data_IF_600282746084
#
_entry.id   IF_600282746084
#
_cell.length_a   1.000
_cell.length_b   1.000
_cell.length_c   1.000
_cell.angle_alpha   90.00
_cell.angle_beta   90.00
_cell.angle_gamma   90.00
#
_symmetry.space_group_name_H-M   'P 1'
#
loop_
_entity.id
_entity.type
_entity.pdbx_description
1 polymer ?
2 non-polymer ?
3 non-polymer ?
4 non-polymer ?
5 water ?
#
# COMPACT_ATOMS: atom_id res chain seq x y z
N UNK A 3 20.74 3.90 20.00
CA UNK A 3 21.47 2.70 19.55
C UNK A 3 21.35 2.53 18.03
N UNK A 4 22.35 1.91 17.42
CA UNK A 4 22.28 1.55 16.00
C UNK A 4 21.27 0.42 15.82
N UNK A 5 20.54 0.46 14.72
CA UNK A 5 19.63 -0.62 14.39
C UNK A 5 20.44 -1.92 14.17
N UNK A 6 19.95 -3.08 14.65
CA UNK A 6 20.71 -4.32 14.43
C UNK A 6 20.64 -4.96 13.02
N UNK A 7 19.88 -4.37 12.10
CA UNK A 7 19.80 -4.94 10.75
C UNK A 7 21.11 -4.75 9.99
N UNK A 8 21.59 -5.80 9.32
CA UNK A 8 22.69 -5.67 8.37
C UNK A 8 22.36 -6.33 7.05
N UNK A 9 22.49 -5.57 5.95
CA UNK A 9 22.25 -6.13 4.64
C UNK A 9 23.30 -7.15 4.29
N UNK A 10 22.91 -8.14 3.52
CA UNK A 10 23.83 -9.12 2.98
C UNK A 10 24.43 -8.65 1.65
N UNK A 11 24.02 -7.48 1.17
CA UNK A 11 24.56 -6.91 -0.06
C UNK A 11 24.87 -5.46 0.20
N UNK A 12 25.74 -4.89 -0.62
CA UNK A 12 25.93 -3.44 -0.52
C UNK A 12 24.67 -2.75 -1.06
N UNK A 13 24.39 -1.54 -0.56
CA UNK A 13 23.18 -0.80 -0.95
C UNK A 13 23.49 0.36 -1.87
N UNK A 14 24.78 0.67 -2.05
CA UNK A 14 25.20 1.86 -2.81
C UNK A 14 26.22 1.58 -3.93
N UNK A 15 26.31 0.34 -4.40
CA UNK A 15 27.24 -0.07 -5.46
C UNK A 15 26.51 -0.19 -6.79
N UNK A 16 27.15 0.26 -7.89
CA UNK A 16 26.57 0.07 -9.23
C UNK A 16 26.30 -1.39 -9.53
N UNK A 17 25.24 -1.68 -10.29
CA UNK A 17 24.89 -3.02 -10.70
C UNK A 17 23.58 -3.52 -10.11
N UNK A 18 23.33 -4.79 -10.24
CA UNK A 18 22.11 -5.45 -9.74
C UNK A 18 22.54 -6.36 -8.58
N UNK A 19 21.97 -6.14 -7.41
CA UNK A 19 22.34 -6.93 -6.24
C UNK A 19 21.10 -7.45 -5.56
N UNK A 20 21.06 -8.76 -5.28
CA UNK A 20 19.91 -9.40 -4.65
C UNK A 20 20.37 -10.03 -3.35
N UNK A 21 19.69 -9.71 -2.27
CA UNK A 21 20.05 -10.26 -0.98
C UNK A 21 18.97 -10.04 0.04
N UNK A 22 19.40 -9.78 1.29
CA UNK A 22 18.51 -9.72 2.43
C UNK A 22 18.91 -8.65 3.42
N UNK A 23 17.91 -8.09 4.10
CA UNK A 23 18.13 -7.38 5.34
C UNK A 23 18.03 -8.42 6.48
N UNK A 24 19.16 -8.72 7.08
CA UNK A 24 19.19 -9.65 8.21
C UNK A 24 18.86 -8.97 9.51
N UNK A 25 17.71 -9.31 10.05
CA UNK A 25 17.26 -8.77 11.33
C UNK A 25 17.38 -9.90 12.34
N UNK A 26 18.33 -9.80 13.27
CA UNK A 26 18.41 -10.82 14.29
C UNK A 26 17.10 -11.01 15.04
N UNK A 27 16.72 -12.26 15.26
CA UNK A 27 15.45 -12.60 15.91
C UNK A 27 15.62 -13.92 16.67
N UNK A 28 15.94 -13.80 17.95
CA UNK A 28 16.12 -14.94 18.81
C UNK A 28 14.77 -15.37 19.40
N UNK A 29 14.40 -16.63 19.29
CA UNK A 29 13.12 -17.10 19.84
C UNK A 29 13.16 -18.60 20.11
N UNK A 30 12.07 -19.16 20.67
CA UNK A 30 12.10 -20.56 21.15
C UNK A 30 12.58 -21.53 20.05
N UNK A 31 12.08 -21.36 18.82
CA UNK A 31 12.43 -22.27 17.71
C UNK A 31 13.68 -21.88 16.91
N UNK A 32 14.37 -20.82 17.34
CA UNK A 32 15.69 -20.47 16.79
C UNK A 32 16.40 -19.49 17.68
N UNK A 33 17.29 -20.00 18.54
CA UNK A 33 17.99 -19.18 19.51
C UNK A 33 18.89 -18.18 18.81
N UNK A 34 19.46 -18.56 17.68
CA UNK A 34 20.41 -17.69 16.99
C UNK A 34 19.87 -17.41 15.60
N UNK A 35 18.61 -17.00 15.51
CA UNK A 35 17.92 -16.87 14.22
C UNK A 35 17.79 -15.42 13.75
N UNK A 36 17.16 -15.28 12.58
CA UNK A 36 16.99 -14.00 11.89
C UNK A 36 15.71 -13.98 11.06
N UNK A 37 15.23 -12.77 10.81
CA UNK A 37 14.25 -12.54 9.74
C UNK A 37 15.08 -12.05 8.57
N UNK A 39 14.87 -10.38 5.29
CA UNK A 39 13.92 -9.62 4.45
C UNK A 39 14.48 -9.46 3.02
N UNK A 40 13.78 -9.96 1.97
CA UNK A 40 14.39 -9.85 0.63
C UNK A 40 14.52 -8.43 0.20
N UNK A 41 15.62 -8.14 -0.49
CA UNK A 41 15.88 -6.81 -1.01
C UNK A 41 16.70 -6.92 -2.28
N UNK A 42 16.39 -6.06 -3.25
CA UNK A 42 17.20 -5.91 -4.45
C UNK A 42 17.57 -4.45 -4.58
N UNK A 43 18.84 -4.18 -4.89
CA UNK A 43 19.29 -2.82 -5.22
C UNK A 43 19.80 -2.85 -6.64
N UNK A 44 19.29 -1.91 -7.44
CA UNK A 44 19.78 -1.67 -8.80
C UNK A 44 20.21 -0.19 -8.93
N UNK A 45 21.48 0.03 -9.25
CA UNK A 45 22.09 1.36 -9.30
C UNK A 45 22.99 1.52 -10.52
N UNK A 46 22.87 2.66 -11.18
CA UNK A 46 23.63 2.92 -12.40
C UNK A 46 23.54 4.39 -12.75
N UNK A 47 24.68 4.98 -13.09
CA UNK A 47 24.75 6.37 -13.47
C UNK A 47 24.28 7.34 -12.41
N UNK A 48 23.57 8.38 -12.86
CA UNK A 48 23.20 9.49 -12.01
C UNK A 48 21.71 9.65 -11.97
N UNK A 49 21.16 9.79 -10.76
CA UNK A 49 19.76 10.13 -10.61
C UNK A 49 19.23 9.93 -9.22
N UNK A 50 17.91 10.08 -9.12
CA UNK A 50 17.23 9.86 -7.86
C UNK A 50 17.36 8.41 -7.40
N UNK A 51 17.21 8.25 -6.07
CA UNK A 51 17.01 6.96 -5.47
C UNK A 51 15.55 6.86 -5.12
N UNK A 52 14.91 5.77 -5.53
CA UNK A 52 13.53 5.45 -5.13
C UNK A 52 13.54 4.24 -4.23
N UNK A 53 12.80 4.35 -3.13
CA UNK A 53 12.54 3.27 -2.22
C UNK A 53 11.14 2.74 -2.47
N UNK A 54 11.09 1.49 -2.88
CA UNK A 54 9.87 0.84 -3.39
C UNK A 54 9.48 -0.32 -2.48
N UNK A 55 8.30 -0.24 -1.88
CA UNK A 55 7.86 -1.28 -0.97
C UNK A 55 6.50 -1.85 -1.35
N UNK A 56 6.37 -3.16 -1.14
CA UNK A 56 5.09 -3.85 -1.19
C UNK A 56 4.89 -4.62 0.10
N UNK A 57 3.67 -5.04 0.35
CA UNK A 57 3.32 -5.83 1.51
C UNK A 57 3.72 -5.18 2.84
N UNK A 58 3.57 -3.86 2.89
CA UNK A 58 3.49 -3.13 4.13
C UNK A 58 2.52 -3.90 5.05
N UNK A 59 1.38 -4.27 4.46
CA UNK A 59 0.47 -5.29 5.03
C UNK A 59 0.64 -6.58 4.25
N UNK A 60 0.70 -7.70 4.94
CA UNK A 60 1.12 -8.96 4.34
C UNK A 60 0.11 -9.65 3.43
N UNK A 61 -1.15 -9.22 3.47
CA UNK A 61 -2.24 -9.80 2.66
C UNK A 61 -2.68 -8.91 1.49
N UNK A 62 -1.72 -8.13 0.97
CA UNK A 62 -1.95 -7.14 -0.10
C UNK A 62 -0.91 -7.39 -1.22
N UNK A 63 -1.36 -7.87 -2.37
CA UNK A 63 -0.48 -8.60 -3.30
C UNK A 63 -0.08 -7.90 -4.58
N UNK A 64 -0.79 -6.86 -5.00
CA UNK A 64 -0.46 -6.25 -6.30
C UNK A 64 0.97 -5.68 -6.32
N UNK A 65 1.33 -4.94 -5.27
CA UNK A 65 2.66 -4.33 -5.21
C UNK A 65 3.75 -5.38 -5.22
N UNK A 66 3.59 -6.41 -4.38
CA UNK A 66 4.58 -7.47 -4.40
C UNK A 66 4.80 -8.15 -5.76
N UNK A 67 3.74 -8.38 -6.53
CA UNK A 67 3.90 -8.93 -7.88
C UNK A 67 4.71 -7.95 -8.75
N UNK A 68 4.30 -6.68 -8.77
CA UNK A 68 4.98 -5.67 -9.59
C UNK A 68 6.44 -5.50 -9.22
N UNK A 69 6.73 -5.59 -7.93
CA UNK A 69 8.10 -5.37 -7.41
C UNK A 69 8.96 -6.60 -7.60
N UNK A 70 8.40 -7.80 -7.46
CA UNK A 70 9.21 -8.98 -7.76
C UNK A 70 9.61 -8.95 -9.24
N UNK A 71 8.67 -8.60 -10.12
CA UNK A 71 9.01 -8.57 -11.56
C UNK A 71 10.05 -7.48 -11.84
N UNK A 72 9.85 -6.31 -11.25
CA UNK A 72 10.83 -5.24 -11.39
C UNK A 72 12.23 -5.69 -10.96
N UNK A 73 12.32 -6.36 -9.82
CA UNK A 73 13.64 -6.74 -9.28
C UNK A 73 14.31 -7.80 -10.16
N UNK A 74 13.49 -8.65 -10.77
CA UNK A 74 13.99 -9.79 -11.54
C UNK A 74 14.28 -9.46 -12.99
N UNK A 75 13.71 -8.38 -13.53
CA UNK A 75 13.78 -8.15 -14.96
C UNK A 75 14.43 -6.81 -15.38
N UNK A 76 14.86 -5.98 -14.45
CA UNK A 76 15.40 -4.66 -14.80
C UNK A 76 16.90 -4.79 -14.88
N UNK A 77 17.49 -4.29 -15.96
CA UNK A 77 18.95 -4.29 -16.14
C UNK A 77 19.58 -3.01 -15.59
N UNK A 78 20.79 -3.12 -15.04
CA UNK A 78 21.47 -1.94 -14.52
C UNK A 78 21.52 -0.86 -15.58
N UNK A 79 21.79 -1.28 -16.81
CA UNK A 79 21.92 -0.37 -17.94
C UNK A 79 20.63 0.39 -18.29
N UNK A 80 19.49 -0.03 -17.76
CA UNK A 80 18.19 0.62 -18.01
C UNK A 80 17.93 1.74 -17.00
N UNK A 81 18.74 1.80 -15.93
CA UNK A 81 18.55 2.64 -14.77
C UNK A 81 19.49 3.84 -14.79
N UNK A 82 18.96 5.02 -14.46
CA UNK A 82 19.76 6.24 -14.19
C UNK A 82 19.38 6.75 -12.80
N UNK A 83 20.13 6.32 -11.80
CA UNK A 83 19.75 6.52 -10.41
C UNK A 83 19.85 5.17 -9.68
N UNK A 84 18.94 4.97 -8.75
CA UNK A 84 18.94 3.79 -7.91
C UNK A 84 17.54 3.36 -7.58
N UNK A 85 17.30 2.06 -7.70
CA UNK A 85 16.10 1.42 -7.19
C UNK A 85 16.44 0.60 -5.93
N UNK A 86 15.80 0.86 -4.79
CA UNK A 86 15.89 -0.04 -3.63
C UNK A 86 14.52 -0.71 -3.51
N UNK A 87 14.47 -2.01 -3.85
CA UNK A 87 13.23 -2.75 -4.03
C UNK A 87 13.05 -3.76 -2.89
N UNK A 88 11.96 -3.62 -2.13
CA UNK A 88 11.62 -4.51 -1.01
C UNK A 88 10.16 -4.96 -1.25
N UNK A 89 9.98 -6.05 -1.98
CA UNK A 89 8.60 -6.46 -2.33
C UNK A 89 7.75 -6.88 -1.14
N UNK A 90 8.40 -7.38 -0.10
CA UNK A 90 7.74 -7.86 1.09
C UNK A 90 8.25 -7.08 2.32
N UNK A 91 7.63 -5.94 2.57
CA UNK A 91 8.07 -4.95 3.55
C UNK A 91 7.86 -5.48 4.98
N UNK A 92 6.64 -5.80 5.37
CA UNK A 92 6.46 -6.53 6.63
C UNK A 92 6.57 -8.00 6.30
N UNK A 93 7.80 -8.44 6.13
CA UNK A 93 8.08 -9.76 5.63
C UNK A 93 7.41 -10.86 6.46
N UNK A 94 7.51 -10.78 7.78
CA UNK A 94 6.82 -11.80 8.58
C UNK A 94 5.30 -11.83 8.35
N UNK A 95 4.67 -10.67 8.20
CA UNK A 95 3.23 -10.62 7.93
C UNK A 95 2.98 -11.27 6.57
N UNK A 96 3.81 -10.92 5.59
CA UNK A 96 3.67 -11.52 4.26
C UNK A 96 3.78 -13.06 4.31
N UNK A 97 4.77 -13.57 5.01
CA UNK A 97 4.88 -15.02 5.10
C UNK A 97 3.68 -15.69 5.76
N UNK A 98 2.96 -14.98 6.64
CA UNK A 98 1.75 -15.51 7.29
C UNK A 98 0.47 -15.19 6.53
N UNK A 99 0.57 -14.55 5.37
CA UNK A 99 -0.58 -14.06 4.62
C UNK A 99 -1.54 -13.27 5.49
N UNK A 100 -0.96 -12.40 6.32
CA UNK A 100 -1.71 -11.64 7.31
C UNK A 100 -1.39 -10.15 7.16
N UNK A 101 -2.39 -9.34 7.50
CA UNK A 101 -2.21 -7.89 7.59
C UNK A 101 -1.05 -7.50 8.53
N UNK A 102 -1.01 -8.14 9.68
CA UNK A 102 -0.05 -7.83 10.73
C UNK A 102 0.87 -9.00 10.99
N UNK A 103 2.01 -8.70 11.59
CA UNK A 103 2.98 -9.73 11.91
C UNK A 103 2.49 -10.74 12.94
N UNK A 104 2.72 -12.02 12.68
CA UNK A 104 2.45 -13.01 13.69
C UNK A 104 3.44 -12.96 14.89
N UNK A 105 4.61 -12.33 14.73
CA UNK A 105 5.58 -12.22 15.82
C UNK A 105 5.07 -11.28 16.92
N UNK A 106 4.53 -10.11 16.56
CA UNK A 106 4.15 -9.07 17.51
C UNK A 106 2.80 -8.40 17.23
N UNK A 107 2.05 -8.92 16.29
CA UNK A 107 0.80 -8.33 15.88
C UNK A 107 1.01 -6.91 15.35
N UNK A 108 2.24 -6.58 14.99
CA UNK A 108 2.54 -5.22 14.55
C UNK A 108 1.92 -4.86 13.20
N UNK A 109 1.22 -3.73 13.19
CA UNK A 109 0.83 -3.08 11.95
C UNK A 109 1.97 -2.14 11.56
N UNK A 110 2.71 -2.54 10.55
CA UNK A 110 3.94 -1.85 10.21
C UNK A 110 3.60 -0.43 9.79
N UNK A 111 2.45 -0.26 9.12
CA UNK A 111 2.05 1.04 8.64
C UNK A 111 1.75 2.04 9.74
N UNK A 112 1.61 1.59 10.98
CA UNK A 112 1.44 2.51 12.11
C UNK A 112 2.59 2.39 13.14
N UNK A 113 3.72 1.80 12.74
CA UNK A 113 4.84 1.56 13.65
C UNK A 113 5.93 2.65 13.68
N UNK A 114 5.78 3.67 12.85
CA UNK A 114 6.84 4.68 12.66
C UNK A 114 6.84 5.74 13.76
N UNK A 115 8.03 6.23 14.17
CA UNK A 115 9.35 5.98 13.60
C UNK A 115 10.02 4.67 14.06
N UNK A 116 9.39 3.90 14.93
CA UNK A 116 9.95 2.63 15.37
C UNK A 116 11.09 2.84 16.36
N UNK A 117 11.77 1.78 16.69
CA UNK A 117 12.93 1.86 17.58
C UNK A 117 13.81 0.65 17.35
N UNK A 118 15.12 0.83 17.51
CA UNK A 118 16.10 -0.23 17.20
C UNK A 118 16.16 -1.35 18.24
N UNK A 119 15.51 -1.13 19.37
CA UNK A 119 15.47 -2.07 20.47
C UNK A 119 14.05 -2.50 20.81
N UNK A 120 13.11 -2.38 19.87
CA UNK A 120 11.74 -2.79 20.14
C UNK A 120 11.41 -4.15 19.55
N UNK A 121 10.14 -4.32 19.20
CA UNK A 121 9.65 -5.54 18.54
C UNK A 121 10.24 -5.63 17.12
N UNK A 122 10.15 -6.80 16.50
CA UNK A 122 10.60 -6.98 15.12
C UNK A 122 10.03 -5.87 14.21
N UNK A 123 8.71 -5.65 14.30
CA UNK A 123 8.05 -4.65 13.44
C UNK A 123 8.62 -3.25 13.67
N UNK A 124 8.89 -2.91 14.92
CA UNK A 124 9.46 -1.63 15.26
C UNK A 124 10.89 -1.47 14.75
N UNK A 125 11.67 -2.55 14.81
CA UNK A 125 13.06 -2.59 14.28
C UNK A 125 13.09 -2.42 12.74
N UNK A 126 12.13 -3.04 12.04
CA UNK A 126 11.95 -2.79 10.62
C UNK A 126 11.69 -1.31 10.35
N UNK A 127 10.71 -0.75 11.05
CA UNK A 127 10.37 0.66 10.90
C UNK A 127 11.57 1.56 11.18
N UNK A 128 12.29 1.27 12.24
CA UNK A 128 13.45 2.08 12.61
C UNK A 128 14.55 2.06 11.54
N UNK A 129 14.74 0.91 10.91
CA UNK A 129 15.75 0.78 9.87
C UNK A 129 15.34 1.60 8.64
N UNK A 130 14.06 1.56 8.30
CA UNK A 130 13.56 2.36 7.20
C UNK A 130 13.63 3.84 7.53
N UNK A 131 13.19 4.22 8.74
CA UNK A 131 13.21 5.63 9.17
C UNK A 131 14.61 6.26 9.15
N UNK A 132 15.59 5.56 9.72
CA UNK A 132 16.92 6.15 9.95
C UNK A 132 17.99 5.72 8.95
N UNK A 133 17.81 4.62 8.24
CA UNK A 133 18.85 4.16 7.34
C UNK A 133 18.42 4.24 5.89
N UNK A 134 17.31 3.62 5.51
CA UNK A 134 16.94 3.60 4.12
C UNK A 134 16.32 4.90 3.61
N UNK A 135 15.31 5.41 4.29
CA UNK A 135 14.64 6.65 3.83
C UNK A 135 15.62 7.81 3.66
N UNK A 136 16.58 7.98 4.58
CA UNK A 136 17.49 9.09 4.31
C UNK A 136 18.33 8.96 3.04
N UNK A 138 16.95 7.80 0.28
CA UNK A 138 15.99 7.91 -0.82
C UNK A 138 15.54 9.34 -1.06
N UNK A 139 15.27 9.66 -2.34
CA UNK A 139 14.64 10.93 -2.69
C UNK A 139 13.11 10.82 -2.74
N UNK A 140 12.64 9.64 -3.14
CA UNK A 140 11.20 9.40 -3.31
C UNK A 140 10.87 8.02 -2.81
N UNK A 141 9.59 7.79 -2.51
CA UNK A 141 9.12 6.47 -2.06
C UNK A 141 7.81 6.11 -2.76
N UNK A 142 7.66 4.83 -3.07
CA UNK A 142 6.41 4.24 -3.58
C UNK A 142 6.05 3.09 -2.68
N UNK A 143 4.90 3.22 -2.01
CA UNK A 143 4.40 2.24 -1.06
C UNK A 143 3.00 1.75 -1.48
N UNK A 144 2.93 0.48 -1.90
CA UNK A 144 1.73 -0.12 -2.46
C UNK A 144 0.85 -0.65 -1.35
N UNK A 145 -0.44 -0.33 -1.44
CA UNK A 145 -1.46 -0.97 -0.64
C UNK A 145 -2.61 -1.47 -1.48
N UNK A 146 -3.34 -2.42 -0.89
CA UNK A 146 -4.61 -2.93 -1.38
C UNK A 146 -5.49 -3.18 -0.14
N UNK A 147 -6.75 -3.57 -0.33
CA UNK A 147 -7.66 -3.71 0.79
C UNK A 147 -7.31 -4.76 1.83
N UNK A 148 -6.65 -5.82 1.40
CA UNK A 148 -6.40 -6.96 2.28
C UNK A 148 -7.59 -7.90 2.26
N UNK A 149 -7.54 -8.93 3.11
CA UNK A 149 -8.57 -9.99 3.13
C UNK A 149 -9.99 -9.48 3.44
N UNK A 150 -10.10 -8.36 4.12
CA UNK A 150 -11.37 -7.92 4.63
C UNK A 150 -12.00 -6.75 3.86
N UNK A 151 -11.29 -6.20 2.86
CA UNK A 151 -11.75 -4.99 2.16
C UNK A 151 -11.41 -5.04 0.68
N UNK A 152 -12.22 -4.34 -0.12
CA UNK A 152 -11.93 -4.20 -1.56
C UNK A 152 -12.22 -2.77 -1.95
N UNK A 153 -11.38 -2.21 -2.81
CA UNK A 153 -11.45 -0.83 -3.23
C UNK A 153 -11.43 -0.75 -4.75
N UNK A 154 -12.05 0.29 -5.31
CA UNK A 154 -11.75 0.63 -6.70
C UNK A 154 -10.25 0.95 -6.76
N UNK A 155 -9.58 0.66 -7.90
CA UNK A 155 -8.12 0.80 -7.89
C UNK A 155 -7.68 2.24 -8.05
N UNK A 156 -7.18 2.85 -6.97
CA UNK A 156 -6.72 4.26 -7.04
C UNK A 156 -5.26 4.48 -6.65
N UNK A 157 -4.68 5.53 -7.21
CA UNK A 157 -3.45 6.12 -6.66
C UNK A 157 -3.88 7.34 -5.85
N UNK A 158 -3.17 7.59 -4.73
CA UNK A 158 -3.53 8.66 -3.80
C UNK A 158 -2.34 9.58 -3.53
N UNK A 159 -2.63 10.87 -3.45
CA UNK A 159 -1.71 11.93 -3.03
C UNK A 159 -2.34 12.67 -1.84
N UNK A 160 -1.50 13.19 -0.95
CA UNK A 160 -1.99 13.78 0.28
C UNK A 160 -2.02 15.30 0.27
N UNK A 161 -2.99 15.82 1.02
CA UNK A 161 -3.06 17.21 1.35
C UNK A 161 -2.09 17.41 2.48
N UNK A 162 -1.12 18.29 2.25
CA UNK A 162 -0.03 18.55 3.17
C UNK A 162 0.05 20.05 3.46
N UNK A 163 0.63 20.37 4.60
CA UNK A 163 0.97 21.75 4.93
C UNK A 163 1.97 22.37 3.95
N UNK A 164 2.97 21.60 3.53
CA UNK A 164 3.92 22.08 2.50
C UNK A 164 3.26 21.96 1.12
N UNK A 165 2.72 23.08 0.60
CA UNK A 165 1.95 23.05 -0.65
C UNK A 165 2.82 22.81 -1.88
N UNK A 166 4.12 23.08 -1.78
CA UNK A 166 5.04 22.78 -2.87
C UNK A 166 5.20 21.25 -3.00
N UNK A 167 5.41 20.57 -1.86
CA UNK A 167 5.50 19.13 -1.83
C UNK A 167 4.14 18.50 -2.21
N UNK A 168 3.05 19.12 -1.77
CA UNK A 168 1.72 18.64 -2.09
C UNK A 168 1.55 18.58 -3.59
N UNK A 169 1.99 19.63 -4.29
CA UNK A 169 1.88 19.65 -5.72
C UNK A 169 2.78 18.58 -6.35
N UNK A 170 3.96 18.35 -5.78
CA UNK A 170 4.88 17.35 -6.31
C UNK A 170 4.27 15.94 -6.16
N UNK A 171 3.72 15.68 -4.97
CA UNK A 171 3.01 14.42 -4.74
C UNK A 171 1.83 14.23 -5.68
N UNK A 172 1.05 15.29 -5.89
CA UNK A 172 -0.09 15.25 -6.82
C UNK A 172 0.34 14.87 -8.26
N UNK A 173 1.41 15.51 -8.71
CA UNK A 173 1.96 15.24 -10.04
C UNK A 173 2.41 13.78 -10.16
N UNK A 174 3.06 13.26 -9.11
CA UNK A 174 3.53 11.85 -9.15
C UNK A 174 2.33 10.86 -9.19
N UNK A 176 -0.75 11.60 -10.46
CA UNK A 176 -1.24 11.65 -11.83
C UNK A 176 -0.41 10.80 -12.79
N UNK A 177 0.92 10.83 -12.68
CA UNK A 177 1.77 10.01 -13.55
C UNK A 177 1.43 8.52 -13.38
N UNK A 178 1.20 8.09 -12.13
CA UNK A 178 0.86 6.68 -11.86
C UNK A 178 -0.31 6.26 -12.72
N UNK A 179 -1.30 7.14 -12.82
CA UNK A 179 -2.40 7.02 -13.78
C UNK A 179 -3.23 5.74 -13.57
N UNK A 180 -3.63 5.54 -12.32
CA UNK A 180 -4.51 4.41 -11.98
C UNK A 180 -5.89 4.74 -12.55
N UNK A 181 -6.77 3.75 -12.63
CA UNK A 181 -8.09 4.06 -13.20
C UNK A 181 -8.87 5.05 -12.35
N UNK A 182 -8.55 5.15 -11.06
CA UNK A 182 -9.10 6.22 -10.22
C UNK A 182 -7.94 7.01 -9.59
N UNK A 183 -8.20 8.29 -9.35
CA UNK A 183 -7.24 9.24 -8.80
C UNK A 183 -7.89 9.94 -7.63
N UNK A 184 -7.12 10.09 -6.55
CA UNK A 184 -7.56 10.75 -5.33
C UNK A 184 -6.48 11.67 -4.76
N UNK A 185 -6.91 12.80 -4.21
CA UNK A 185 -6.06 13.61 -3.33
C UNK A 185 -6.89 13.86 -2.06
N UNK A 186 -6.34 13.49 -0.91
CA UNK A 186 -7.07 13.49 0.36
C UNK A 186 -6.18 13.89 1.54
N UNK A 187 -6.80 14.50 2.54
CA UNK A 187 -6.16 14.75 3.82
C UNK A 187 -6.22 13.47 4.61
N UNK A 188 -5.09 13.01 5.13
CA UNK A 188 -5.03 11.83 5.96
C UNK A 188 -5.41 12.22 7.39
N UNK A 189 -6.53 11.67 7.86
CA UNK A 189 -7.06 11.93 9.21
C UNK A 189 -6.07 11.41 10.27
N UNK A 190 -5.61 10.17 10.07
CA UNK A 190 -4.82 9.43 11.07
C UNK A 190 -3.30 9.38 10.78
N UNK A 191 -2.65 10.53 10.68
CA UNK A 191 -1.28 10.56 10.15
C UNK A 191 -0.19 10.07 11.10
N UNK A 192 -0.44 10.06 12.42
CA UNK A 192 0.61 9.73 13.41
C UNK A 192 1.03 8.25 13.31
N UNK A 193 2.35 8.04 13.22
CA UNK A 193 2.93 6.70 13.10
C UNK A 193 2.94 6.05 11.73
N UNK A 195 3.84 5.30 7.76
CA UNK A 195 4.92 5.33 6.82
C UNK A 195 4.82 6.55 5.93
N UNK A 196 3.64 6.83 5.40
CA UNK A 196 3.46 7.99 4.53
C UNK A 196 3.94 9.26 5.20
N UNK A 197 3.60 9.43 6.47
CA UNK A 197 4.05 10.59 7.25
C UNK A 197 5.59 10.63 7.39
N UNK A 198 6.21 9.49 7.64
CA UNK A 198 7.65 9.39 7.75
C UNK A 198 8.33 9.96 6.48
N UNK A 199 7.79 9.61 5.31
CA UNK A 199 8.34 10.08 4.04
C UNK A 199 8.07 11.57 3.83
N UNK A 200 6.81 11.95 3.94
CA UNK A 200 6.38 13.29 3.64
C UNK A 200 6.95 14.35 4.58
N UNK A 201 7.10 14.02 5.85
CA UNK A 201 7.64 15.03 6.77
C UNK A 201 9.12 15.30 6.57
N UNK A 203 10.14 15.93 3.66
CA UNK A 203 10.16 16.75 2.45
C UNK A 203 10.21 15.95 1.17
N UNK A 204 9.83 14.66 1.24
CA UNK A 204 9.97 13.74 0.11
C UNK A 204 8.64 13.29 -0.49
N UNK A 205 8.63 13.15 -1.82
CA UNK A 205 7.46 12.69 -2.54
C UNK A 205 7.14 11.24 -2.19
N UNK A 206 5.88 11.00 -1.90
CA UNK A 206 5.37 9.69 -1.61
C UNK A 206 4.27 9.38 -2.62
N UNK A 207 4.31 8.17 -3.19
CA UNK A 207 3.26 7.66 -4.09
C UNK A 207 2.64 6.48 -3.37
N UNK A 208 1.33 6.49 -3.21
CA UNK A 208 0.65 5.40 -2.53
C UNK A 208 -0.59 5.00 -3.31
N UNK A 209 -1.07 3.80 -3.02
CA UNK A 209 -2.22 3.23 -3.73
C UNK A 209 -3.22 2.49 -2.83
N UNK A 210 -4.37 2.18 -3.44
CA UNK A 210 -5.22 1.06 -3.00
C UNK A 210 -5.66 0.37 -4.28
N UNK A 211 -5.10 -0.79 -4.62
CA UNK A 211 -5.30 -1.36 -5.96
C UNK A 211 -6.26 -2.54 -6.06
N UNK A 212 -7.02 -2.80 -5.03
CA UNK A 212 -8.05 -3.83 -5.07
C UNK A 212 -8.18 -4.36 -3.67
N UNK A 213 -8.07 -5.67 -3.52
CA UNK A 213 -8.24 -6.26 -2.18
C UNK A 213 -8.75 -7.68 -2.24
N UNK A 214 -9.26 -8.14 -1.09
CA UNK A 214 -9.77 -9.49 -0.90
C UNK A 214 -8.67 -10.50 -0.68
N UNK A 215 -7.44 -10.05 -0.45
CA UNK A 215 -6.36 -11.02 -0.28
C UNK A 215 -5.94 -11.74 -1.55
N UNK A 217 -5.07 -10.91 -6.13
CA UNK A 217 -4.98 -9.97 -7.21
C UNK A 217 -5.29 -10.63 -8.55
N UNK A 218 -5.66 -9.78 -9.52
CA UNK A 218 -6.06 -10.18 -10.86
C UNK A 218 -4.98 -9.71 -11.85
N UNK A 219 -5.04 -10.21 -13.08
CA UNK A 219 -4.16 -9.72 -14.13
C UNK A 219 -4.37 -8.22 -14.33
N UNK A 220 -5.63 -7.77 -14.27
CA UNK A 220 -5.92 -6.32 -14.44
C UNK A 220 -5.30 -5.52 -13.31
N UNK A 221 -5.45 -5.98 -12.07
CA UNK A 221 -4.94 -5.19 -10.92
C UNK A 221 -3.39 -5.25 -10.87
N UNK A 222 -2.83 -6.42 -11.16
CA UNK A 222 -1.41 -6.57 -11.30
C UNK A 222 -0.89 -5.65 -12.40
N UNK A 223 -1.64 -5.54 -13.51
CA UNK A 223 -1.16 -4.68 -14.61
C UNK A 223 -1.23 -3.18 -14.22
N UNK A 224 -2.23 -2.79 -13.41
CA UNK A 224 -2.33 -1.42 -12.90
C UNK A 224 -1.09 -1.07 -12.08
N UNK A 225 -0.65 -2.00 -11.25
CA UNK A 225 0.53 -1.80 -10.40
C UNK A 225 1.81 -1.66 -11.23
N UNK A 226 1.97 -2.51 -12.26
CA UNK A 226 3.16 -2.48 -13.08
C UNK A 226 3.28 -1.17 -13.91
N UNK A 227 2.17 -0.76 -14.51
CA UNK A 227 2.13 0.46 -15.31
C UNK A 227 2.40 1.68 -14.43
N UNK A 228 1.68 1.73 -13.32
CA UNK A 228 1.83 2.82 -12.36
C UNK A 228 3.27 2.94 -11.88
N UNK A 229 3.90 1.80 -11.57
CA UNK A 229 5.29 1.75 -11.10
C UNK A 229 6.25 2.22 -12.17
N UNK A 230 6.08 1.69 -13.39
CA UNK A 230 6.91 2.11 -14.49
C UNK A 230 6.71 3.61 -14.78
N UNK A 231 5.46 4.05 -14.87
CA UNK A 231 5.16 5.46 -15.05
C UNK A 231 5.84 6.37 -14.02
N UNK A 232 5.70 6.07 -12.72
CA UNK A 232 6.30 6.98 -11.72
C UNK A 232 7.83 6.93 -11.80
N UNK A 233 8.39 5.75 -12.07
CA UNK A 233 9.85 5.65 -12.24
C UNK A 233 10.37 6.46 -13.46
N UNK A 234 9.59 6.55 -14.52
CA UNK A 234 9.89 7.47 -15.64
C UNK A 234 9.76 8.95 -15.18
N UNK A 235 8.65 9.26 -14.49
CA UNK A 235 8.41 10.61 -13.94
C UNK A 235 9.59 11.06 -13.05
N UNK A 236 10.13 10.13 -12.26
CA UNK A 236 11.26 10.43 -11.37
C UNK A 236 12.61 10.38 -12.08
N UNK A 237 12.62 10.06 -13.37
CA UNK A 237 13.82 10.07 -14.16
C UNK A 237 14.73 8.88 -13.95
N UNK A 238 14.25 7.83 -13.31
CA UNK A 238 15.11 6.68 -13.00
C UNK A 238 15.10 5.65 -14.12
N UNK A 239 13.92 5.44 -14.72
CA UNK A 239 13.75 4.58 -15.90
C UNK A 239 13.44 5.52 -17.06
N UNK A 240 13.65 5.05 -18.29
CA UNK A 240 13.41 5.91 -19.46
C UNK A 240 12.33 5.26 -20.30
N UNK A 241 11.72 6.04 -21.18
CA UNK A 241 10.65 5.51 -22.04
C UNK A 241 9.45 6.43 -22.03
N UNK A 242 8.36 6.03 -22.68
CA UNK A 242 7.15 6.85 -22.70
C UNK A 242 6.16 6.25 -21.73
N UNK A 244 2.52 5.34 -20.07
CA UNK A 244 1.24 4.91 -20.57
C UNK A 244 0.24 5.80 -19.89
N UNK A 245 -0.61 6.44 -20.68
CA UNK A 245 -1.64 7.35 -20.19
C UNK A 245 -3.01 6.90 -20.68
N UNK A 246 -3.87 6.55 -19.74
CA UNK A 246 -5.24 6.20 -20.02
C UNK A 246 -6.16 7.14 -19.25
N UNK A 247 -7.46 7.10 -19.54
CA UNK A 247 -8.40 7.87 -18.71
C UNK A 247 -8.29 7.51 -17.22
N UNK A 248 -8.50 8.48 -16.35
CA UNK A 248 -8.62 8.25 -14.90
C UNK A 248 -9.82 9.02 -14.36
N UNK A 249 -10.53 8.41 -13.43
CA UNK A 249 -11.67 9.05 -12.78
C UNK A 249 -11.19 9.68 -11.48
N UNK A 250 -11.37 10.98 -11.32
CA UNK A 250 -10.98 11.62 -10.06
C UNK A 250 -12.15 11.62 -9.10
N UNK A 251 -11.86 11.19 -7.85
CA UNK A 251 -12.84 11.18 -6.77
C UNK A 251 -12.74 12.46 -5.94
N UNK A 252 -13.87 13.11 -5.65
CA UNK A 252 -13.88 14.26 -4.74
C UNK A 252 -13.34 13.84 -3.42
N UNK A 254 -12.64 12.27 -0.71
CA UNK A 254 -13.34 11.45 0.26
C UNK A 254 -12.72 11.85 1.58
N UNK A 255 -13.52 11.94 2.63
CA UNK A 255 -12.96 12.29 3.92
C UNK A 255 -12.23 11.10 4.59
N UNK A 256 -11.98 10.01 3.85
CA UNK A 256 -11.24 8.85 4.36
C UNK A 256 -11.91 8.10 5.51
N UNK A 257 -13.12 8.54 5.89
CA UNK A 257 -13.84 8.01 7.04
C UNK A 257 -14.96 7.07 6.53
N UNK A 258 -15.60 6.35 7.45
CA UNK A 258 -16.62 5.37 7.12
C UNK A 258 -17.89 5.71 7.85
N UNK A 259 -19.02 5.62 7.17
CA UNK A 259 -20.29 5.98 7.78
C UNK A 259 -21.27 4.83 7.87
N UNK A 260 -20.99 3.74 7.19
CA UNK A 260 -21.88 2.59 7.17
C UNK A 260 -21.18 1.49 7.91
N UNK A 261 -21.07 1.67 9.22
CA UNK A 261 -20.55 0.66 10.09
C UNK A 261 -21.68 -0.33 10.37
N UNK A 262 -21.38 -1.62 10.37
CA UNK A 262 -22.36 -2.59 10.78
C UNK A 262 -22.49 -2.59 12.29
N UNK A 263 -23.73 -2.69 12.76
CA UNK A 263 -24.01 -2.87 14.19
C UNK A 263 -24.43 -4.33 14.49
N UNK A 264 -24.17 -5.24 13.53
CA UNK A 264 -24.66 -6.63 13.61
C UNK A 264 -23.68 -7.60 12.96
N UNK A 265 -23.50 -8.78 13.54
CA UNK A 265 -22.81 -9.88 12.87
C UNK A 265 -23.83 -10.51 11.96
N UNK A 266 -23.42 -10.86 10.76
CA UNK A 266 -24.24 -11.72 9.93
C UNK A 266 -23.70 -12.00 8.56
N UNK A 267 -24.62 -12.49 7.73
CA UNK A 267 -24.42 -12.77 6.32
C UNK A 267 -24.51 -11.45 5.55
N UNK A 268 -23.45 -11.10 4.86
CA UNK A 268 -23.35 -9.77 4.23
C UNK A 268 -23.81 -9.83 2.78
N UNK A 269 -24.83 -9.04 2.46
CA UNK A 269 -25.29 -8.92 1.10
C UNK A 269 -25.10 -7.48 0.60
N UNK A 270 -24.12 -7.28 -0.28
CA UNK A 270 -23.95 -5.94 -0.88
C UNK A 270 -24.97 -5.81 -2.00
N UNK A 272 -24.80 -3.15 -4.59
CA UNK A 272 -24.19 -2.66 -5.82
C UNK A 272 -22.70 -3.05 -5.75
N UNK A 273 -22.04 -3.11 -6.90
CA UNK A 273 -20.64 -3.49 -6.92
C UNK A 273 -19.71 -2.30 -7.09
N UNK A 274 -18.41 -2.55 -6.92
CA UNK A 274 -17.40 -1.51 -6.93
C UNK A 274 -17.48 -0.68 -8.21
N UNK A 275 -17.47 0.64 -8.03
CA UNK A 275 -17.50 1.55 -9.14
C UNK A 275 -18.89 1.91 -9.61
N UNK A 276 -19.91 1.19 -9.16
CA UNK A 276 -21.28 1.42 -9.64
C UNK A 276 -21.99 2.51 -8.86
N UNK A 277 -22.91 3.24 -9.52
CA UNK A 277 -23.58 4.37 -8.89
C UNK A 277 -24.67 4.00 -7.86
N UNK A 278 -24.89 4.90 -6.90
CA UNK A 278 -26.02 4.82 -5.98
C UNK A 278 -26.58 6.21 -5.75
N UNK A 279 -27.88 6.29 -5.54
CA UNK A 279 -28.54 7.56 -5.19
C UNK A 279 -28.72 7.60 -3.68
N UNK A 280 -28.78 8.81 -3.14
CA UNK A 280 -29.03 9.02 -1.72
C UNK A 280 -30.26 8.21 -1.28
N UNK A 281 -30.15 7.47 -0.19
CA UNK A 281 -31.27 6.63 0.28
C UNK A 281 -31.39 5.26 -0.36
N UNK A 282 -30.68 5.00 -1.47
CA UNK A 282 -30.62 3.65 -2.02
C UNK A 282 -29.98 2.67 -1.03
N UNK A 283 -30.46 1.44 -1.07
CA UNK A 283 -29.92 0.34 -0.30
C UNK A 283 -28.51 0.05 -0.81
N UNK A 284 -27.52 0.06 0.09
CA UNK A 284 -26.14 -0.28 -0.25
C UNK A 284 -25.79 -1.72 0.20
N UNK A 285 -26.35 -2.12 1.34
CA UNK A 285 -26.08 -3.45 1.87
C UNK A 285 -27.18 -3.92 2.80
N UNK A 286 -27.31 -5.24 2.93
CA UNK A 286 -28.18 -5.84 3.94
C UNK A 286 -27.42 -6.90 4.71
N UNK A 287 -27.62 -6.93 6.03
CA UNK A 287 -27.07 -7.96 6.89
C UNK A 287 -28.17 -8.95 7.35
N UNK A 288 -28.00 -10.22 6.95
CA UNK A 288 -28.97 -11.28 7.25
C UNK A 288 -28.49 -12.03 8.50
N UNK A 289 -29.43 -12.55 9.25
CA UNK A 289 -29.12 -13.32 10.45
C UNK A 289 -28.29 -14.51 10.09
N UNK A 290 -27.18 -14.68 10.81
CA UNK A 290 -26.34 -15.85 10.67
C UNK A 290 -26.85 -17.08 11.40
N UNK A 291 -27.93 -16.96 12.16
CA UNK A 291 -28.33 -18.12 12.94
C UNK A 291 -29.82 -18.50 12.96
N UNK A 292 -30.63 -17.84 12.15
CA UNK A 292 -32.00 -18.26 11.95
C UNK A 292 -32.54 -17.78 10.59
N UNK A 293 -33.70 -18.32 10.22
CA UNK A 293 -34.39 -17.89 9.03
C UNK A 293 -35.63 -17.11 9.41
N UNK A 294 -36.15 -16.38 8.43
CA UNK A 294 -37.45 -15.73 8.54
C UNK A 294 -37.38 -14.31 9.07
N UNK A 295 -36.20 -13.84 9.44
CA UNK A 295 -36.05 -12.53 10.07
C UNK A 295 -35.78 -11.47 9.01
N UNK A 296 -36.40 -10.29 9.13
CA UNK A 296 -36.08 -9.17 8.25
C UNK A 296 -34.60 -8.81 8.41
N UNK A 297 -33.92 -8.55 7.31
CA UNK A 297 -32.50 -8.19 7.33
C UNK A 297 -32.31 -6.76 7.84
N UNK A 298 -31.12 -6.39 8.28
CA UNK A 298 -30.83 -5.00 8.64
C UNK A 298 -30.31 -4.34 7.41
N UNK A 299 -30.75 -3.12 7.14
CA UNK A 299 -30.43 -2.42 5.90
C UNK A 299 -29.52 -1.24 6.12
N UNK A 300 -28.57 -1.03 5.21
CA UNK A 300 -27.69 0.11 5.24
C UNK A 300 -27.90 0.89 3.93
N UNK A 301 -28.28 2.17 4.07
CA UNK A 301 -28.67 3.02 2.94
C UNK A 301 -27.64 4.13 2.68
N UNK A 302 -27.54 4.57 1.42
CA UNK A 302 -26.57 5.60 1.06
C UNK A 302 -27.02 6.94 1.63
N UNK A 303 -26.09 7.62 2.30
CA UNK A 303 -26.33 8.92 2.92
C UNK A 303 -26.28 10.04 1.88
N UNK A 304 -25.68 9.76 0.73
CA UNK A 304 -25.62 10.70 -0.40
C UNK A 304 -25.39 9.94 -1.72
N UNK A 305 -25.53 10.64 -2.83
CA UNK A 305 -25.33 10.03 -4.12
C UNK A 305 -23.86 9.85 -4.44
N UNK A 306 -23.55 8.84 -5.23
CA UNK A 306 -22.17 8.61 -5.61
C UNK A 306 -21.95 7.27 -6.27
N UNK A 307 -20.74 6.76 -6.09
CA UNK A 307 -20.33 5.42 -6.56
C UNK A 307 -19.69 4.67 -5.38
N UNK A 308 -19.78 3.33 -5.40
CA UNK A 308 -19.21 2.53 -4.34
C UNK A 308 -17.71 2.45 -4.57
N UNK A 309 -16.96 2.92 -3.57
CA UNK A 309 -15.52 2.95 -3.72
C UNK A 309 -14.80 1.95 -2.80
N UNK A 310 -15.48 1.49 -1.76
CA UNK A 310 -14.90 0.51 -0.85
C UNK A 310 -16.01 -0.39 -0.33
N UNK A 311 -15.69 -1.66 -0.10
CA UNK A 311 -16.67 -2.57 0.53
C UNK A 311 -16.03 -3.57 1.46
N UNK A 312 -16.79 -3.97 2.48
CA UNK A 312 -16.43 -5.14 3.27
C UNK A 312 -16.37 -6.30 2.31
N UNK A 313 -15.32 -7.11 2.38
CA UNK A 313 -15.15 -8.23 1.46
C UNK A 313 -15.81 -9.58 1.84
N UNK A 314 -15.52 -10.14 3.05
CA UNK A 314 -15.97 -11.48 3.35
C UNK A 314 -17.48 -11.63 3.44
N UNK A 315 -17.95 -12.85 3.19
CA UNK A 315 -19.34 -13.21 3.28
C UNK A 315 -19.97 -12.91 4.61
N UNK A 317 -20.00 -10.58 8.00
CA UNK A 317 -19.60 -9.29 8.49
C UNK A 317 -19.78 -9.30 10.02
N UNK A 318 -18.96 -8.51 10.71
CA UNK A 318 -19.02 -8.41 12.17
C UNK A 318 -19.50 -7.05 12.61
N UNK A 319 -20.08 -7.02 13.80
CA UNK A 319 -20.39 -5.78 14.45
C UNK A 319 -19.14 -4.86 14.49
N UNK A 320 -19.34 -3.63 14.04
CA UNK A 320 -18.29 -2.63 13.99
C UNK A 320 -17.50 -2.61 12.69
N UNK A 321 -17.77 -3.53 11.75
CA UNK A 321 -17.07 -3.54 10.44
C UNK A 321 -17.60 -2.43 9.54
N UNK A 322 -16.71 -1.77 8.81
CA UNK A 322 -17.13 -0.86 7.74
C UNK A 322 -17.73 -1.64 6.57
N UNK A 323 -19.02 -1.47 6.33
CA UNK A 323 -19.71 -2.18 5.24
C UNK A 323 -19.34 -1.68 3.85
N UNK A 324 -19.21 -0.38 3.69
CA UNK A 324 -19.08 0.23 2.40
C UNK A 324 -18.77 1.71 2.56
N UNK A 325 -18.15 2.28 1.52
CA UNK A 325 -17.93 3.71 1.48
C UNK A 325 -18.37 4.19 0.11
N UNK A 326 -19.17 5.25 0.10
CA UNK A 326 -19.68 5.87 -1.14
C UNK A 326 -18.83 7.10 -1.47
N UNK A 327 -18.20 7.10 -2.64
CA UNK A 327 -17.39 8.25 -3.05
C UNK A 327 -18.12 9.08 -4.09
N UNK A 328 -17.57 10.24 -4.43
CA UNK A 328 -18.21 11.16 -5.38
C UNK A 328 -17.25 11.49 -6.53
N UNK A 329 -17.68 11.25 -7.77
CA UNK A 329 -16.86 11.56 -8.96
C UNK A 329 -16.80 13.06 -9.19
N UNK A 330 -15.60 13.60 -9.34
CA UNK A 330 -15.40 15.03 -9.59
C UNK A 330 -15.95 15.43 -10.95
#
# INVERSE_FOLDING_TARGET
GXKDNPISPTIPLDQDGVHHGFLKLPYSRDDSAWGSVXIPITVIQNGAGKTALLTGANHGDEYEGPVALQELAATTRAEDVTGRLIIVPYFNYPAFRASARTSPIDRGNLNRAFPGRPDGTVTQKIADYFQRTLLPXADVAVDFHSGGKTLDFVPFAAAHILEDKVLQDACFAAXQAFNAPYSVQLLEIDSEGXYDTAVEEXGKVLVTTELGGGGXSTARSNAIAKKGLRNVLIHFGILQGEXQIDPSVTLDXPDGDCYLFSEHDGLFEIXIDLGEPVQEGDLVARVWSPDRTGEAPVEYRARRSGVLISRHFPGXIKSGDCAAVIGVVEG
#
